data_IF_723005663514
#
_entry.id   IF_723005663514
#
_cell.length_a   1.000
_cell.length_b   1.000
_cell.length_c   1.000
_cell.angle_alpha   90.00
_cell.angle_beta   90.00
_cell.angle_gamma   90.00
#
_symmetry.space_group_name_H-M   'P 1'
#
loop_
_entity.id
_entity.type
_entity.pdbx_description
1 polymer ?
#
# COMPACT_ATOMS: atom_id res chain seq x y z
N UNK A 1 -15.53 -10.54 14.29
CA UNK A 1 -14.04 -9.91 14.39
C UNK A 1 -13.20 -9.39 15.11
N UNK A 2 -12.41 -9.49 14.92
CA UNK A 2 -10.77 -9.61 15.64
C UNK A 2 -10.37 -8.68 15.63
N UNK A 3 -9.80 -7.71 16.56
CA UNK A 3 -9.12 -6.81 16.86
C UNK A 3 -7.58 -6.80 15.83
N UNK A 4 -7.72 -5.85 15.24
CA UNK A 4 -6.62 -5.54 13.74
C UNK A 4 -5.50 -4.95 14.37
N UNK A 5 -5.55 -4.03 15.37
CA UNK A 5 -4.46 -3.28 15.78
C UNK A 5 -3.11 -3.91 15.73
N UNK A 6 -3.08 -5.10 16.47
CA UNK A 6 -1.88 -6.05 16.68
C UNK A 6 -1.14 -6.06 15.16
N UNK A 7 -1.46 -5.58 13.75
CA UNK A 7 -1.20 -5.83 12.56
C UNK A 7 -0.54 -4.24 12.28
N UNK A 8 -0.72 -3.00 13.23
CA UNK A 8 -0.07 -1.96 12.64
C UNK A 8 1.72 -2.39 13.39
N UNK A 9 2.15 -1.80 12.26
CA UNK A 9 3.64 -2.11 12.01
C UNK A 9 4.67 -0.98 13.28
N UNK A 10 5.74 -1.36 13.73
CA UNK A 10 6.07 -0.51 14.84
C UNK A 10 6.12 0.80 14.49
N UNK A 11 6.63 1.33 13.65
CA UNK A 11 7.47 2.86 12.98
C UNK A 11 6.04 3.03 12.92
N UNK A 12 4.81 2.69 12.73
CA UNK A 12 2.96 3.40 13.00
C UNK A 12 2.54 3.18 14.03
N UNK A 13 3.13 2.55 14.87
CA UNK A 13 2.39 2.27 16.23
C UNK A 13 1.46 3.87 16.87
N UNK A 14 2.18 5.02 16.78
CA UNK A 14 1.71 6.46 16.95
C UNK A 14 0.51 6.54 16.45
N UNK A 15 0.27 5.77 14.83
CA UNK A 15 -1.33 6.22 14.50
C UNK A 15 -2.67 5.32 15.42
N UNK A 16 -2.43 4.21 15.95
CA UNK A 16 -3.08 3.33 16.66
C UNK A 16 -4.44 4.51 17.37
N UNK A 17 -3.27 5.24 18.43
CA UNK A 17 -3.94 5.97 19.20
C UNK A 17 -5.30 7.03 18.21
N UNK A 18 -4.79 7.38 16.90
CA UNK A 18 -5.85 8.21 16.31
C UNK A 18 -7.07 7.07 16.04
N UNK A 19 -6.55 6.26 15.39
CA UNK A 19 -7.62 5.05 15.11
C UNK A 19 -8.56 4.70 15.95
N UNK A 20 -8.63 4.85 17.04
CA UNK A 20 -9.55 4.47 18.25
C UNK A 20 -10.61 5.60 18.47
N UNK A 21 -10.32 6.62 18.84
CA UNK A 21 -11.00 8.10 18.57
C UNK A 21 -11.77 7.71 17.56
N UNK A 22 -13.40 7.50 18.17
CA UNK A 22 -14.52 7.69 16.95
C UNK A 22 -14.34 9.35 16.04
N UNK A 23 -13.62 8.49 15.22
CA UNK A 23 -13.70 9.77 14.38
C UNK A 23 -14.99 9.89 13.59
N UNK A 24 -15.99 10.76 14.35
CA UNK A 24 -17.69 11.17 14.38
C UNK A 24 -17.80 10.77 12.49
N UNK A 25 -18.37 9.74 11.74
CA UNK A 25 -18.95 9.61 11.07
C UNK A 25 -19.44 10.90 10.61
N UNK A 26 -19.34 11.02 9.66
CA UNK A 26 -20.44 12.08 8.74
C UNK A 26 -21.72 11.12 8.46
N UNK A 27 -22.77 11.21 9.58
CA UNK A 27 -23.85 11.10 9.74
C UNK A 27 -24.66 10.93 8.31
N UNK A 28 -24.03 11.18 7.02
CA UNK A 28 -25.00 11.41 5.95
C UNK A 28 -24.09 10.84 4.52
N UNK A 29 -23.09 10.44 4.46
CA UNK A 29 -22.83 10.31 3.30
C UNK A 29 -22.49 8.39 2.97
N UNK A 30 -23.31 8.17 1.79
CA UNK A 30 -22.52 6.80 1.50
C UNK A 30 -21.17 6.31 1.33
N UNK A 31 -20.09 6.18 1.72
CA UNK A 31 -18.89 6.66 1.44
C UNK A 31 -18.48 5.23 1.55
N UNK A 32 -17.94 5.10 0.56
CA UNK A 32 -17.00 4.10 -0.16
C UNK A 32 -15.36 4.41 -0.37
N UNK A 33 -14.91 2.76 -0.12
CA UNK A 33 -13.68 3.93 -0.64
C UNK A 33 -12.69 2.11 -1.34
N UNK A 34 -12.26 2.54 -2.50
CA UNK A 34 -11.80 1.47 -3.69
C UNK A 34 -11.11 0.77 -2.95
N UNK A 35 -9.91 1.60 -2.17
CA UNK A 35 -8.41 1.45 -2.26
C UNK A 35 -8.03 -0.33 -1.35
N UNK A 36 -9.13 -0.80 -0.49
CA UNK A 36 -8.66 -2.48 0.09
C UNK A 36 -9.37 -3.28 -0.72
N UNK A 37 -9.81 -2.91 -1.66
CA UNK A 37 -10.41 -4.02 -2.69
C UNK A 37 -9.34 -3.40 -3.85
N UNK A 38 -8.27 -2.86 -4.67
CA UNK A 38 -7.83 -2.58 -5.64
C UNK A 38 -6.81 -1.72 -5.22
N UNK A 39 -6.25 -1.66 -4.46
CA UNK A 39 -5.28 -0.56 -4.02
C UNK A 39 -4.26 -1.18 -3.28
N UNK A 40 -3.06 -0.93 -2.98
CA UNK A 40 -2.01 -1.43 -1.97
C UNK A 40 -0.71 -0.33 -2.08
N UNK A 41 -0.07 -0.43 -0.98
CA UNK A 41 1.40 0.29 -0.95
C UNK A 41 2.44 -0.73 -0.14
N UNK A 42 3.39 -0.89 -0.85
CA UNK A 42 4.66 -1.93 -0.14
C UNK A 42 5.29 -1.13 0.07
N UNK A 43 5.93 -0.82 1.49
CA UNK A 43 6.40 0.06 2.25
C UNK A 43 8.35 -0.08 2.04
N UNK A 44 8.91 0.39 2.88
CA UNK A 44 10.26 0.46 2.71
C UNK A 44 10.97 -0.83 3.53
N UNK A 45 9.88 -1.08 4.54
CA UNK A 45 10.07 -2.24 5.62
C UNK A 45 9.60 -3.87 4.72
N UNK A 46 8.95 -3.78 3.57
CA UNK A 46 8.41 -4.58 2.54
C UNK A 46 7.07 -5.37 3.34
N UNK A 47 6.68 -4.16 4.45
CA UNK A 47 5.01 -4.41 4.44
C UNK A 47 3.99 -3.89 3.74
N UNK A 48 3.25 -4.92 3.43
CA UNK A 48 1.67 -4.82 2.56
C UNK A 48 0.38 -4.28 2.81
N UNK A 49 0.39 -3.07 3.02
CA UNK A 49 -1.16 -2.38 3.11
C UNK A 49 -1.91 -1.93 2.26
N UNK A 50 -3.19 -2.75 2.16
CA UNK A 50 -4.25 -2.42 1.30
C UNK A 50 -5.03 -0.96 1.33
N UNK A 51 -4.03 -0.10 0.82
CA UNK A 51 -4.12 1.44 0.76
C UNK A 51 -2.94 1.83 0.00
N UNK A 52 -3.47 3.06 -0.75
CA UNK A 52 -2.18 4.07 -1.39
C UNK A 52 -1.56 4.25 -0.55
N UNK A 53 -2.17 4.83 0.04
CA UNK A 53 -1.74 5.82 1.25
C UNK A 53 -1.67 5.31 2.59
N UNK A 54 -0.80 4.32 3.33
CA UNK A 54 -0.47 3.40 4.42
C UNK A 54 -0.35 4.08 5.76
N UNK A 55 -0.25 5.58 5.82
CA UNK A 55 -0.75 6.36 6.51
C UNK A 55 -1.85 6.74 7.23
N UNK A 56 -3.25 6.59 6.06
CA UNK A 56 -4.12 6.11 6.47
C UNK A 56 -4.92 5.19 6.51
N UNK A 57 -4.73 3.66 6.18
CA UNK A 57 -4.88 2.56 7.18
C UNK A 57 -3.88 1.75 7.27
N UNK A 58 -3.14 1.87 8.24
CA UNK A 58 -1.96 1.59 9.29
C UNK A 58 -1.66 0.04 9.15
N UNK A 59 -2.88 -0.70 8.74
CA UNK A 59 -3.05 -1.84 9.16
C UNK A 59 -2.23 -2.52 7.84
N UNK A 60 -0.80 -3.54 8.41
CA UNK A 60 -0.28 -4.25 7.26
C UNK A 60 -1.14 -5.30 7.32
N UNK A 61 -1.29 -6.12 5.99
CA UNK A 61 -2.04 -7.03 5.55
C UNK A 61 -0.91 -8.28 5.91
N UNK A 62 0.49 -7.95 5.92
CA UNK A 62 1.45 -9.06 5.61
C UNK A 62 2.85 -8.79 5.51
N UNK A 63 3.52 -9.13 4.90
CA UNK A 63 4.90 -8.97 4.44
C UNK A 63 5.20 -9.20 3.10
N UNK A 64 5.75 -8.80 2.08
CA UNK A 64 5.87 -9.21 0.74
C UNK A 64 6.05 -10.49 0.44
N UNK A 65 7.36 -10.82 1.33
CA UNK A 65 8.05 -12.17 1.05
C UNK A 65 6.62 -13.26 1.89
N UNK A 66 5.58 -12.90 1.97
CA UNK A 66 4.69 -14.01 2.65
C UNK A 66 3.53 -14.29 1.93
N UNK A 67 3.41 -13.77 0.57
CA UNK A 67 2.42 -13.85 -0.95
C UNK A 67 3.31 -14.80 -1.73
N UNK A 68 2.22 -15.69 -1.63
CA UNK A 68 3.35 -16.70 -3.41
C UNK A 68 2.56 -15.70 -4.81
N UNK A 69 1.56 -14.81 -4.63
CA UNK A 69 0.79 -14.44 -5.72
C UNK A 69 0.29 -13.25 -5.32
N UNK A 70 -0.19 -11.84 -6.43
CA UNK A 70 0.05 -10.82 -5.85
C UNK A 70 -1.80 -10.67 -5.44
N UNK A 71 -2.75 -11.64 -6.08
CA UNK A 71 -4.29 -11.53 -5.51
C UNK A 71 -4.36 -12.07 -4.26
N UNK A 72 -2.98 -12.32 -3.53
CA UNK A 72 -3.43 -13.09 -2.44
C UNK A 72 -3.23 -11.49 -1.30
N UNK A 73 -2.65 -10.66 -1.87
CA UNK A 73 -2.42 -9.44 -1.10
C UNK A 73 -3.92 -8.76 -0.43
N UNK A 74 -4.98 -9.08 -1.61
CA UNK A 74 -6.30 -8.70 -1.18
C UNK A 74 -7.40 -9.89 -0.97
N UNK A 75 -7.02 -11.09 -0.73
CA UNK A 75 -7.54 -12.06 -0.67
C UNK A 75 -7.24 -12.94 0.49
N UNK A 76 -6.23 -12.29 1.37
CA UNK A 76 -5.98 -13.07 2.94
C UNK A 76 -7.07 -12.53 3.96
N UNK A 77 -7.36 -13.49 4.79
CA UNK A 77 -8.34 -12.89 6.26
C UNK A 77 -7.77 -11.58 6.36
N UNK A 78 -6.82 -10.52 6.70
CA UNK A 78 -6.87 -9.40 7.08
C UNK A 78 -7.59 -8.61 6.27
N UNK A 79 -6.90 -8.36 4.91
CA UNK A 79 -7.37 -7.54 3.77
C UNK A 79 -8.99 -8.39 3.75
N UNK A 80 -9.72 -8.79 3.70
CA UNK A 80 -10.69 -9.17 3.90
C UNK A 80 -11.55 -8.66 4.83
N UNK A 81 -11.38 -8.56 6.48
CA UNK A 81 -11.78 -7.91 7.46
C UNK A 81 -11.84 -6.92 7.32
N UNK A 82 -10.88 -6.36 6.72
CA UNK A 82 -10.93 -4.30 6.70
C UNK A 82 -12.09 -4.13 5.63
N UNK A 83 -11.73 -5.38 3.73
CA UNK A 83 -12.96 -4.47 3.14
C UNK A 83 -14.20 -4.97 3.45
N UNK A 84 -14.25 -5.79 4.65
CA UNK A 84 -15.71 -5.81 5.31
C UNK A 84 -15.92 -4.61 6.56
N UNK A 85 -15.05 -3.69 6.49
CA UNK A 85 -15.25 -3.02 7.46
C UNK A 85 -15.82 -1.48 6.78
N UNK A 86 -15.63 -1.38 5.47
CA UNK A 86 -15.78 -0.20 4.62
C UNK A 86 -16.90 -0.55 3.49
N UNK A 87 -18.04 -2.03 3.79
CA UNK A 87 -18.85 -2.54 2.91
C UNK A 87 -19.84 -2.04 4.38
N UNK A 88 -19.57 -2.18 5.52
CA UNK A 88 -20.46 -2.19 7.03
C UNK A 88 -19.97 -0.49 7.03
N UNK A 89 -19.50 0.13 6.43
CA UNK A 89 -19.34 1.62 6.66
C UNK A 89 -19.35 2.08 8.26
N UNK A 90 -18.04 1.45 8.33
CA UNK A 90 -17.79 1.46 9.91
C UNK A 90 -16.01 2.52 9.56
N UNK A 91 -15.09 1.87 8.63
CA UNK A 91 -14.00 2.48 8.19
C UNK A 91 -13.27 2.72 9.69
N UNK A 92 -13.37 1.22 10.42
CA UNK A 92 -12.91 1.32 12.16
C UNK A 92 -11.02 1.68 11.88
N UNK A 93 -10.79 1.08 11.29
CA UNK A 93 -8.97 1.04 10.84
C UNK A 93 -8.84 2.23 9.90
N UNK A 94 -9.12 3.25 9.77
CA UNK A 94 -9.15 4.03 8.57
C UNK A 94 -9.21 5.72 9.08
N UNK A 95 -8.27 6.41 9.14
CA UNK A 95 -8.10 8.10 9.79
C UNK A 95 -9.34 8.89 8.37
N UNK A 96 -10.26 8.43 8.42
CA UNK A 96 -11.40 9.26 7.43
C UNK A 96 -11.14 10.55 7.37
N UNK A 97 -10.78 11.28 8.89
CA UNK A 97 -10.92 12.78 8.78
C UNK A 97 -9.93 13.53 8.04
N UNK A 98 -8.83 12.87 7.70
CA UNK A 98 -8.06 13.02 7.03
C UNK A 98 -7.45 12.49 5.70
N UNK A 99 -8.49 11.83 5.05
CA UNK A 99 -8.38 10.91 3.95
C UNK A 99 -9.22 11.30 2.41
N UNK A 100 -8.50 12.05 1.68
CA UNK A 100 -8.25 12.87 0.52
C UNK A 100 -9.27 12.34 -0.54
N UNK A 101 -8.96 10.67 -0.48
CA UNK A 101 -9.79 9.90 -1.61
C UNK A 101 -11.29 9.50 -0.95
N UNK A 102 -11.74 10.01 0.21
CA UNK A 102 -13.05 9.41 0.39
C UNK A 102 -13.96 10.82 0.00
N UNK A 103 -13.52 12.06 0.10
CA UNK A 103 -13.96 13.37 0.02
C UNK A 103 -14.04 13.40 -1.50
N UNK A 104 -12.64 12.88 -2.08
CA UNK A 104 -12.85 13.60 -3.63
C UNK A 104 -13.58 12.95 -4.57
N UNK A 105 -14.09 11.32 -4.62
CA UNK A 105 -13.72 10.38 -5.06
C UNK A 105 -15.41 9.83 -4.95
N UNK A 106 -16.23 10.13 -4.90
CA UNK A 106 -17.58 8.85 -4.19
C UNK A 106 -17.70 8.28 -5.26
N UNK A 107 -18.05 7.13 -4.75
CA UNK A 107 -17.68 5.62 -5.91
C UNK A 107 -19.09 5.07 -5.63
N UNK A 108 -20.09 4.25 -6.20
CA UNK A 108 -21.03 3.86 -5.46
C UNK A 108 -20.58 2.70 -5.24
N UNK A 109 -20.91 2.10 -4.32
CA UNK A 109 -20.50 0.51 -4.26
C UNK A 109 -20.36 -0.43 -5.33
N UNK A 110 -22.16 -0.75 -5.28
CA UNK A 110 -22.57 -1.23 -6.23
C UNK A 110 -21.87 -1.78 -7.78
N UNK A 111 -22.02 -0.40 -7.95
CA UNK A 111 -21.69 -0.13 -9.24
C UNK A 111 -20.12 -0.80 -9.65
N UNK A 112 -18.76 -0.43 -8.08
CA UNK A 112 -17.93 -0.62 -7.99
C UNK A 112 -17.83 -2.25 -8.22
N UNK A 113 -18.16 -2.99 -7.27
CA UNK A 113 -18.29 -4.31 -6.73
C UNK A 113 -18.39 -5.32 -8.10
N UNK A 114 -19.34 -4.34 -9.25
CA UNK A 114 -19.59 -5.60 -10.51
C UNK A 114 -18.84 -4.50 -11.46
N UNK A 115 -17.83 -4.10 -11.61
CA UNK A 115 -17.11 -3.43 -12.86
C UNK A 115 -15.45 -4.70 -12.36
N UNK A 116 -15.29 -5.20 -13.52
CA UNK A 116 -13.80 -5.46 -13.85
C UNK A 116 -12.97 -4.52 -13.64
N UNK A 117 -11.82 -4.41 -13.18
CA UNK A 117 -11.01 -3.07 -12.32
C UNK A 117 -9.14 -3.79 -12.51
N UNK A 118 -8.59 -2.64 -12.51
CA UNK A 118 -7.00 -2.37 -12.54
C UNK A 118 -6.59 -2.06 -11.33
N UNK A 119 -5.62 -3.26 -10.89
CA UNK A 119 -4.97 -3.00 -9.40
C UNK A 119 -4.02 -2.23 -9.10
N UNK A 120 -3.81 -0.84 -8.27
CA UNK A 120 -3.11 -0.23 -8.56
C UNK A 120 -1.77 0.05 -6.89
N UNK A 121 -1.15 -0.41 -7.15
CA UNK A 121 0.41 -0.85 -6.69
C UNK A 121 1.43 0.17 -6.43
N UNK A 122 1.68 0.61 -5.20
CA UNK A 122 2.70 1.71 -4.71
C UNK A 122 3.98 1.15 -4.15
N UNK A 123 5.02 0.32 -5.25
CA UNK A 123 6.40 0.20 -5.15
C UNK A 123 6.44 0.46 -3.91
N UNK A 124 7.29 1.25 -2.60
CA UNK A 124 7.68 2.00 -2.14
C UNK A 124 8.97 1.31 -1.05
N UNK A 125 9.92 0.61 -1.73
CA UNK A 125 10.42 -0.03 -1.35
C UNK A 125 12.13 0.18 -0.80
N UNK A 126 12.51 0.84 -2.54
CA UNK A 126 13.71 1.62 -1.77
C UNK A 126 13.25 3.01 -2.11
N UNK A 127 14.35 3.67 -1.18
CA UNK A 127 14.83 5.25 -0.92
C UNK A 127 15.42 5.85 -1.27
N UNK A 128 16.67 5.71 -2.04
CA UNK A 128 17.49 5.68 -2.52
C UNK A 128 16.99 6.72 -3.90
N UNK A 129 17.78 8.46 -3.57
CA UNK A 129 17.50 9.43 -3.98
C UNK A 129 18.52 10.15 -4.13
N UNK A 130 18.89 11.13 -5.30
CA UNK A 130 20.17 12.02 -6.03
C UNK A 130 19.63 13.19 -5.56
N UNK A 131 18.60 13.31 -4.96
CA UNK A 131 17.68 14.70 -4.75
C UNK A 131 18.18 15.27 -3.54
N UNK A 132 18.38 16.55 -3.04
CA UNK A 132 18.26 17.01 -1.87
C UNK A 132 16.97 18.19 -1.62
N UNK A 133 15.56 17.51 -1.66
CA UNK A 133 13.96 18.38 -1.52
C UNK A 133 14.35 18.55 -0.29
N UNK A 134 14.52 20.47 -0.18
CA UNK A 134 14.34 21.05 1.33
C UNK A 134 13.21 19.97 2.19
N UNK A 135 11.57 19.96 1.70
CA UNK A 135 11.17 19.68 2.57
C UNK A 135 10.62 17.98 2.67
N UNK A 136 11.79 17.36 1.62
CA UNK A 136 11.72 15.90 2.00
C UNK A 136 12.76 15.26 2.93
N UNK A 137 13.65 15.20 2.55
CA UNK A 137 14.62 15.43 3.65
C UNK A 137 16.52 15.72 3.70
N UNK A 138 16.76 15.36 4.75
CA UNK A 138 18.03 16.62 5.00
C UNK A 138 19.47 16.03 4.18
N UNK A 139 19.59 14.84 3.66
CA UNK A 139 20.81 14.25 3.43
C UNK A 139 20.10 13.12 1.57
N UNK A 140 21.11 13.01 0.88
CA UNK A 140 20.91 12.30 -0.18
C UNK A 140 21.27 10.74 0.18
N UNK A 141 20.11 9.47 -0.28
CA UNK A 141 20.02 8.26 0.05
C UNK A 141 20.01 7.75 -1.07
N UNK A 142 21.57 6.34 -0.80
CA UNK A 142 22.05 5.63 -1.40
C UNK A 142 21.86 4.23 -1.19
N UNK A 143 21.33 3.06 -1.68
CA UNK A 143 21.15 2.26 -0.95
C UNK A 143 21.51 1.34 -2.07
N UNK A 144 23.14 1.01 -2.13
CA UNK A 144 23.53 0.04 -2.99
C UNK A 144 24.53 -1.09 -2.03
N UNK A 145 24.91 -1.21 -1.15
CA UNK A 145 25.42 -2.50 -0.04
C UNK A 145 24.72 -2.82 1.09
N UNK A 146 25.41 -3.79 1.48
CA UNK A 146 24.85 -4.67 3.12
C UNK A 146 23.70 -5.43 3.29
N UNK A 147 23.00 -5.44 4.03
CA UNK A 147 21.98 -5.95 4.41
C UNK A 147 20.55 -5.76 3.70
N UNK A 148 20.46 -4.30 4.02
CA UNK A 148 19.36 -3.11 3.34
C UNK A 148 19.21 -3.47 2.24
N UNK A 149 20.50 -3.39 1.29
CA UNK A 149 20.54 -3.54 -0.11
C UNK A 149 19.60 -5.03 -0.34
N UNK A 150 20.17 -5.87 0.26
CA UNK A 150 20.01 -7.45 -0.11
C UNK A 150 18.68 -7.68 -0.11
N UNK A 151 18.37 -6.94 1.62
CA UNK A 151 16.68 -7.50 1.64
C UNK A 151 16.16 -6.64 0.36
N UNK A 152 16.03 -5.83 -0.08
CA UNK A 152 15.15 -4.93 -0.44
C UNK A 152 15.27 -5.13 -2.17
N UNK A 153 16.90 -5.73 -2.38
CA UNK A 153 16.96 -6.30 -4.20
C UNK A 153 15.73 -7.48 -4.15
N UNK A 154 15.83 -8.47 -3.00
CA UNK A 154 15.17 -9.78 -2.54
C UNK A 154 13.75 -9.51 -2.30
N UNK A 155 12.99 -8.64 -2.14
CA UNK A 155 11.69 -7.70 -1.96
C UNK A 155 11.52 -7.97 -3.46
N UNK A 156 12.33 -7.01 -4.05
CA UNK A 156 11.58 -6.26 -5.51
C UNK A 156 11.38 -7.46 -6.48
N UNK A 157 12.76 -8.75 -6.44
CA UNK A 157 12.68 -9.57 -7.23
C UNK A 157 11.44 -10.78 -6.75
N UNK A 158 11.16 -10.93 -5.57
CA UNK A 158 9.98 -11.65 -5.39
C UNK A 158 8.26 -10.87 -6.23
N UNK A 159 8.46 -9.88 -5.76
CA UNK A 159 7.26 -8.92 -6.22
C UNK A 159 7.62 -8.94 -8.12
N UNK A 160 8.51 -9.20 -8.37
CA UNK A 160 8.55 -9.18 -9.86
C UNK A 160 8.19 -10.81 -10.42
N UNK A 161 8.34 -11.71 -9.64
CA UNK A 161 8.24 -13.05 -10.47
C UNK A 161 6.50 -13.18 -9.85
N UNK A 162 6.23 -12.37 -9.03
CA UNK A 162 4.52 -12.53 -9.32
C UNK A 162 3.52 -11.71 -9.98
N UNK A 163 4.53 -10.62 -10.16
CA UNK A 163 4.25 -9.95 -11.43
C UNK A 163 4.35 -10.62 -12.58
N UNK A 164 4.93 -11.01 -13.04
CA UNK A 164 4.92 -12.07 -13.90
C UNK A 164 3.94 -12.82 -14.25
N UNK A 165 3.58 -13.74 -12.82
CA UNK A 165 2.15 -14.64 -13.13
C UNK A 165 1.13 -13.82 -13.48
N UNK A 166 1.18 -12.49 -13.05
CA UNK A 166 -0.42 -12.03 -12.62
C UNK A 166 -0.86 -11.73 -14.37
N UNK A 167 -1.95 -11.69 -14.42
CA UNK A 167 -2.87 -11.99 -15.99
C UNK A 167 -3.77 -10.48 -15.76
N UNK A 168 -4.28 -9.87 -14.56
CA UNK A 168 -4.77 -8.78 -14.44
C UNK A 168 -4.29 -7.63 -15.14
N UNK A 169 -5.22 -6.43 -15.23
CA UNK A 169 -5.04 -5.52 -15.27
C UNK A 169 -4.57 -4.63 -13.81
N UNK A 170 -3.02 -3.48 -14.04
CA UNK A 170 -2.71 -2.95 -12.82
C UNK A 170 -2.23 -1.82 -13.51
N UNK A 171 -1.92 -0.65 -12.35
CA UNK A 171 -1.06 0.32 -12.97
C UNK A 171 -0.22 -0.17 -11.34
N UNK A 172 1.37 0.41 -11.67
CA UNK A 172 2.87 0.09 -11.01
C UNK A 172 2.76 1.43 -10.91
N UNK A 173 3.14 2.15 -9.51
CA UNK A 173 4.04 3.15 -8.99
C UNK A 173 5.52 2.86 -8.64
N UNK A 174 6.21 3.27 -8.99
CA UNK A 174 7.57 3.23 -8.50
C UNK A 174 8.27 4.55 -7.64
N UNK A 175 6.98 4.65 -7.09
CA UNK A 175 7.93 6.32 -6.57
C UNK A 175 6.91 6.81 -5.43
N UNK A 176 7.63 7.16 -4.62
CA UNK A 176 6.84 7.51 -3.25
C UNK A 176 7.99 7.95 -1.79
N UNK A 177 9.00 7.15 -2.13
CA UNK A 177 10.13 7.67 -0.68
C UNK A 177 11.38 7.73 -1.35
N UNK A 178 11.54 7.66 -2.57
CA UNK A 178 12.78 7.65 -3.30
C UNK A 178 12.44 8.30 -4.58
N UNK A 179 13.59 8.52 -5.22
CA UNK A 179 14.03 8.71 -6.96
C UNK A 179 13.97 7.42 -7.56
N UNK A 180 13.37 6.67 -8.31
CA UNK A 180 13.33 5.27 -9.08
C UNK A 180 14.23 5.20 -9.97
N UNK A 181 14.93 6.41 -10.67
CA UNK A 181 15.96 6.33 -11.43
C UNK A 181 17.33 6.91 -11.25
N UNK A 182 17.36 7.02 -9.55
CA UNK A 182 18.89 6.68 -8.59
C UNK A 182 18.91 5.71 -7.71
N UNK A 183 17.88 4.52 -8.07
CA UNK A 183 17.75 3.13 -7.25
C UNK A 183 18.18 2.17 -8.31
N UNK A 184 19.38 1.56 -7.84
CA UNK A 184 20.12 0.64 -8.60
C UNK A 184 18.70 -0.81 -8.45
N UNK A 185 18.36 -0.97 -7.81
CA UNK A 185 17.47 -1.85 -7.71
C UNK A 185 16.02 -2.02 -8.38
N UNK A 186 15.33 -0.46 -8.68
CA UNK A 186 14.59 -0.05 -9.48
C UNK A 186 15.23 0.14 -11.00
N UNK A 187 16.42 0.56 -11.09
CA UNK A 187 16.36 0.55 -12.57
C UNK A 187 16.98 -0.93 -13.12
N UNK A 188 17.41 -2.32 -12.61
CA UNK A 188 17.49 -3.60 -12.78
C UNK A 188 15.89 -3.77 -13.12
N UNK A 189 14.71 -3.60 -11.61
CA UNK A 189 13.56 -4.17 -12.12
C UNK A 189 13.07 -3.58 -12.92
N UNK A 190 12.88 -2.25 -13.11
CA UNK A 190 12.24 -1.69 -14.78
C UNK A 190 13.05 -2.33 -15.84
N UNK A 191 14.05 -2.35 -15.97
CA UNK A 191 14.74 -2.70 -17.22
C UNK A 191 14.67 -4.10 -17.71
N UNK A 192 14.18 -4.92 -16.72
CA UNK A 192 13.32 -6.59 -17.11
C UNK A 192 12.06 -6.94 -16.68
N UNK A 193 11.52 -5.65 -16.54
CA UNK A 193 10.15 -5.77 -16.52
C UNK A 193 9.23 -5.73 -17.48
N UNK A 194 8.63 -7.07 -18.31
CA UNK A 194 7.96 -6.68 -19.45
C UNK A 194 6.75 -6.64 -18.95
N UNK A 195 6.01 -5.44 -18.57
CA UNK A 195 4.31 -5.68 -19.12
C UNK A 195 3.45 -6.11 -20.10
N UNK A 196 2.57 -6.87 -19.77
CA UNK A 196 1.62 -7.08 -20.50
C UNK A 196 0.74 -6.34 -20.72
#
# INVERSE_FOLDING_TARGET
>A
MGDLTQHIPEDKQWLAENLIKDFGKPKSLNLFCKDPFDGCSIDRFGQVFVCTCDGKLPISVGHIMDFVSLDQIWTNDIARQLQQTILEQKFTYCDVSNCGIMYSNPVDADSYLSSRRRKEIFLNIDESCNLHCPSCRDSMIYIKKGQQYTDKKTWVNHFHNMLKEYTGALDLYTSGNGDPLASEIYQEFLSTCELN
#
